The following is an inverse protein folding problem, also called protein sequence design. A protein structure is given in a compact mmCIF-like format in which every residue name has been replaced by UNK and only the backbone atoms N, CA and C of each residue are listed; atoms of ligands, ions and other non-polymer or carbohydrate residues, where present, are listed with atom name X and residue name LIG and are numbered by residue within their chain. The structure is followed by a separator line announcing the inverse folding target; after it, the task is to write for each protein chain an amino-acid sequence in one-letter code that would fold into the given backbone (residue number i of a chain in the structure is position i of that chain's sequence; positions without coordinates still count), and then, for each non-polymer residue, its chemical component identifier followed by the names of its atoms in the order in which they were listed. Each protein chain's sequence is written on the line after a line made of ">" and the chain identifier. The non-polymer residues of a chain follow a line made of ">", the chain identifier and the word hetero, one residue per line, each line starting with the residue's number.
data_IF_844922775608
#
_entry.id   IF_844922775608
#
_cell.length_a   1.000
_cell.length_b   1.000
_cell.length_c   1.000
_cell.angle_alpha   90.00
_cell.angle_beta   90.00
_cell.angle_gamma   90.00
#
_symmetry.space_group_name_H-M   'P 1'
#
loop_
_entity.id
_entity.type
_entity.pdbx_description
1 polymer ?
#
# COMPACT_ATOMS: atom_id res chain seq x y z
N UNK A 1 -3.07 22.76 19.42
CA UNK A 1 -4.29 21.99 19.73
C UNK A 1 -4.08 20.57 20.54
N UNK A 2 -4.94 19.91 20.24
CA UNK A 2 -5.12 18.66 21.29
C UNK A 2 -4.25 17.67 20.14
N UNK A 3 -3.34 16.91 21.24
CA UNK A 3 -2.97 15.48 20.43
C UNK A 3 -3.79 15.18 19.44
N UNK A 4 -3.25 14.63 18.14
CA UNK A 4 -4.24 13.48 17.19
C UNK A 4 -4.86 12.16 18.38
N UNK A 5 -4.16 11.63 19.23
CA UNK A 5 -4.77 10.75 20.23
C UNK A 5 -5.82 10.79 20.56
N UNK A 6 -5.64 12.14 21.20
CA UNK A 6 -6.68 12.32 21.95
C UNK A 6 -8.38 12.86 21.70
N UNK A 7 -8.10 13.05 20.37
CA UNK A 7 -9.30 13.74 19.53
C UNK A 7 -9.76 12.08 19.05
N UNK A 8 -9.08 11.33 18.78
CA UNK A 8 -10.22 10.03 18.15
C UNK A 8 -10.21 9.12 19.57
N UNK A 9 -9.75 9.15 20.67
CA UNK A 9 -10.15 9.14 21.77
C UNK A 9 -11.93 9.60 22.51
N UNK A 10 -11.61 11.00 22.41
CA UNK A 10 -13.07 11.93 22.52
C UNK A 10 -14.13 11.38 21.47
N UNK A 11 -13.52 11.06 20.26
CA UNK A 11 -14.29 10.55 18.96
C UNK A 11 -14.65 9.03 19.37
N UNK A 12 -14.14 8.21 20.30
CA UNK A 12 -15.19 6.58 20.93
C UNK A 12 -15.92 7.43 21.79
N UNK A 13 -15.99 8.18 22.55
CA UNK A 13 -16.97 8.63 24.20
C UNK A 13 -18.00 9.09 22.96
N UNK A 14 -17.57 9.94 22.02
CA UNK A 14 -19.10 10.42 21.21
C UNK A 14 -19.40 9.42 20.48
N UNK A 15 -18.88 8.51 20.15
CA UNK A 15 -19.64 7.34 19.37
C UNK A 15 -20.53 6.85 20.36
N UNK A 16 -19.78 6.29 21.41
CA UNK A 16 -21.08 5.57 22.98
C UNK A 16 -21.67 6.34 23.35
N UNK A 17 -21.80 7.36 23.66
CA UNK A 17 -23.35 8.76 23.80
C UNK A 17 -24.31 8.32 22.77
N UNK A 18 -23.80 8.98 21.57
CA UNK A 18 -24.38 9.12 20.81
C UNK A 18 -24.04 8.24 19.29
N UNK A 19 -24.99 7.32 19.28
CA UNK A 19 -24.32 6.09 17.91
C UNK A 19 -24.57 7.12 16.85
N UNK A 20 -24.30 6.91 15.87
CA UNK A 20 -24.76 7.27 14.46
C UNK A 20 -25.92 6.39 14.00
N UNK A 21 -26.77 7.44 13.04
CA UNK A 21 -27.66 6.60 12.61
C UNK A 21 -27.40 5.16 11.65
N UNK A 22 -28.41 4.13 11.76
CA UNK A 22 -28.16 3.08 11.01
C UNK A 22 -28.08 2.88 9.53
N UNK A 23 -29.03 3.63 9.18
CA UNK A 23 -28.74 4.53 8.01
C UNK A 23 -27.24 4.99 6.98
N UNK A 24 -26.90 4.90 7.87
CA UNK A 24 -24.97 5.65 7.43
C UNK A 24 -24.76 4.16 7.37
N UNK A 25 -23.75 3.87 5.87
CA UNK A 25 -22.71 2.83 5.93
C UNK A 25 -21.27 3.76 5.74
N UNK A 26 -20.65 2.67 6.89
CA UNK A 26 -19.27 2.99 6.53
C UNK A 26 -17.95 2.51 5.42
N UNK A 27 -17.33 2.98 5.32
CA UNK A 27 -16.43 2.53 4.06
C UNK A 27 -14.99 2.72 4.43
N UNK A 28 -14.10 1.87 5.24
CA UNK A 28 -12.52 1.91 5.57
C UNK A 28 -11.90 1.12 4.46
N UNK A 29 -10.82 2.24 3.71
CA UNK A 29 -10.11 1.90 3.12
C UNK A 29 -8.52 2.26 3.18
N UNK A 30 -7.80 1.53 2.20
CA UNK A 30 -6.25 2.15 2.63
C UNK A 30 -5.63 1.72 3.96
N UNK A 31 -5.86 0.89 4.74
CA UNK A 31 -5.50 0.86 5.98
C UNK A 31 -4.35 -1.00 5.68
N UNK A 32 -3.52 -0.89 6.57
CA UNK A 32 -2.49 -2.20 6.78
C UNK A 32 -2.54 -2.81 8.03
N UNK A 33 -3.23 -1.79 9.04
CA UNK A 33 -3.39 -1.65 10.61
C UNK A 33 -4.04 -0.46 10.99
N UNK A 34 -4.56 -0.36 12.60
CA UNK A 34 -5.20 0.24 13.09
C UNK A 34 -4.38 0.69 14.51
N UNK A 35 -4.32 1.80 14.76
CA UNK A 35 -3.72 2.03 16.34
C UNK A 35 -5.13 1.86 17.33
N UNK A 36 -4.65 1.53 18.65
CA UNK A 36 -5.43 1.59 19.59
C UNK A 36 -6.69 2.31 19.35
N UNK A 37 -6.84 3.60 19.68
CA UNK A 37 -8.27 4.13 19.49
C UNK A 37 -8.87 4.07 18.06
N UNK A 38 -8.40 3.74 17.19
CA UNK A 38 -8.77 3.47 15.83
C UNK A 38 -9.89 2.20 15.81
N UNK A 39 -9.18 1.13 16.26
CA UNK A 39 -10.24 -0.02 16.75
C UNK A 39 -10.99 0.50 17.75
N UNK A 40 -10.75 1.43 18.47
CA UNK A 40 -11.64 1.48 19.42
C UNK A 40 -13.25 2.09 18.70
N UNK A 41 -12.64 2.97 17.70
CA UNK A 41 -13.87 3.53 16.91
C UNK A 41 -14.63 2.63 16.15
N UNK A 42 -13.74 1.46 15.55
CA UNK A 42 -14.78 0.70 14.51
C UNK A 42 -15.42 0.32 15.33
N UNK A 43 -14.80 -0.66 16.80
CA UNK A 43 -15.88 -1.11 18.06
C UNK A 43 -17.07 -0.39 17.85
N UNK A 44 -17.28 0.90 18.36
CA UNK A 44 -18.56 1.44 18.61
C UNK A 44 -18.89 1.46 17.21
N UNK A 45 -18.19 1.55 15.91
CA UNK A 45 -19.24 1.77 14.73
C UNK A 45 -20.00 0.42 14.55
N UNK A 46 -19.38 -1.06 14.63
CA UNK A 46 -19.96 -2.44 15.15
C UNK A 46 -20.60 -2.73 15.99
N UNK A 47 -21.35 -1.79 16.83
CA UNK A 47 -22.16 -2.12 17.73
C UNK A 47 -23.79 -1.43 17.11
N UNK A 48 -23.74 -0.91 16.02
CA UNK A 48 -24.77 -0.60 15.65
C UNK A 48 -25.67 -1.38 14.94
N UNK A 49 -26.43 -1.82 14.54
CA UNK A 49 -27.26 -2.30 13.24
C UNK A 49 -26.55 -1.77 11.92
N UNK A 50 -25.63 -0.76 11.90
CA UNK A 50 -25.11 -0.35 10.49
C UNK A 50 -24.59 -1.11 9.56
N UNK A 51 -24.17 -1.08 8.53
CA UNK A 51 -23.01 -1.13 7.36
C UNK A 51 -21.56 -1.01 7.49
N UNK A 52 -20.56 -1.50 7.95
CA UNK A 52 -19.34 -1.43 8.23
C UNK A 52 -18.29 -2.36 7.17
N UNK A 53 -17.94 -1.71 5.81
CA UNK A 53 -16.90 -2.22 4.67
C UNK A 53 -15.82 -1.82 5.10
N UNK A 54 -14.96 -2.92 5.44
CA UNK A 54 -13.67 -2.81 5.63
C UNK A 54 -12.99 -3.22 4.82
N UNK A 55 -12.28 -2.78 3.74
CA UNK A 55 -11.14 -3.12 2.98
C UNK A 55 -9.47 -2.86 2.91
N UNK A 56 -9.11 -4.47 3.17
CA UNK A 56 -7.87 -4.95 3.13
C UNK A 56 -6.98 -5.50 2.03
N UNK A 57 -5.64 -5.31 1.70
CA UNK A 57 -4.81 -5.46 0.85
C UNK A 57 -4.27 -7.00 1.26
N UNK A 58 -5.23 -8.40 0.73
CA UNK A 58 -4.57 -9.57 0.92
C UNK A 58 -4.76 -10.18 -0.31
N UNK A 59 -3.96 -12.01 -0.65
CA UNK A 59 -3.88 -12.84 -1.22
C UNK A 59 -5.28 -13.27 -1.37
N UNK A 60 -5.30 -13.74 0.13
CA UNK A 60 -6.51 -14.67 0.19
C UNK A 60 -6.83 -14.34 1.65
N UNK A 61 -8.15 -14.86 2.37
CA UNK A 61 -8.44 -14.42 3.88
C UNK A 61 -7.37 -15.85 4.50
N UNK A 62 -6.92 -15.09 5.64
CA UNK A 62 -6.28 -15.90 6.63
C UNK A 62 -4.68 -16.51 5.48
N UNK A 63 -4.26 -15.33 4.91
CA UNK A 63 -2.81 -15.46 4.18
C UNK A 63 -1.61 -15.68 5.54
N UNK A 64 -1.00 -16.73 4.91
CA UNK A 64 0.31 -16.69 5.88
C UNK A 64 1.63 -16.54 5.35
N UNK A 65 1.69 -16.07 3.86
CA UNK A 65 2.11 -14.96 3.39
C UNK A 65 3.03 -14.28 4.39
N UNK A 66 4.49 -13.94 4.72
CA UNK A 66 5.10 -12.95 5.46
C UNK A 66 4.87 -11.64 5.43
N UNK A 67 4.67 -10.93 3.95
CA UNK A 67 4.27 -9.63 3.66
C UNK A 67 2.76 -9.42 3.71
N UNK A 68 2.00 -10.47 3.88
CA UNK A 68 0.87 -9.95 4.68
C UNK A 68 0.41 -9.88 5.92
N UNK A 69 1.40 -10.44 6.37
CA UNK A 69 1.37 -11.26 8.01
C UNK A 69 1.12 -9.89 8.59
N UNK A 70 0.88 -8.39 9.13
CA UNK A 70 0.20 -7.44 9.64
C UNK A 70 -0.99 -7.36 9.17
N UNK A 71 -1.93 -7.39 7.68
CA UNK A 71 -3.02 -6.98 7.62
C UNK A 71 -3.71 -8.43 7.86
N UNK A 72 -3.10 -9.54 7.95
CA UNK A 72 -3.40 -10.84 8.44
C UNK A 72 -3.60 -10.60 9.75
N UNK A 73 -3.22 -10.35 10.70
CA UNK A 73 -3.25 -9.80 12.02
C UNK A 73 -4.52 -8.89 12.56
N UNK A 74 -4.45 -7.45 11.19
CA UNK A 74 -5.73 -6.69 11.72
C UNK A 74 -6.46 -7.75 11.18
N UNK A 75 -6.83 -8.28 9.87
CA UNK A 75 -8.23 -9.03 9.67
C UNK A 75 -8.69 -9.69 11.02
N UNK A 76 -7.82 -10.27 11.85
CA UNK A 76 -8.15 -11.48 12.47
C UNK A 76 -8.90 -10.45 13.76
N UNK A 77 -7.85 -9.03 14.09
CA UNK A 77 -8.31 -8.67 15.05
C UNK A 77 -9.92 -7.77 15.23
N UNK A 78 -9.98 -7.39 13.84
CA UNK A 78 -11.41 -6.89 13.35
C UNK A 78 -12.72 -8.04 13.57
N UNK A 79 -12.45 -9.40 13.22
CA UNK A 79 -13.27 -9.70 12.99
C UNK A 79 -13.68 -10.33 15.41
N UNK A 80 -12.72 -10.75 15.38
CA UNK A 80 -12.66 -10.55 16.76
C UNK A 80 -13.41 -9.56 17.65
N UNK A 81 -13.38 -8.34 17.30
CA UNK A 81 -13.95 -7.17 17.65
C UNK A 81 -15.32 -7.37 17.46
N UNK A 82 -16.02 -7.80 15.97
CA UNK A 82 -17.14 -7.77 15.45
C UNK A 82 -17.81 -8.75 16.52
N UNK A 83 -17.25 -10.23 16.95
CA UNK A 83 -17.79 -10.94 17.59
C UNK A 83 -18.08 -11.04 18.69
N UNK A 84 -17.58 -9.96 19.45
CA UNK A 84 -17.36 -9.45 20.83
C UNK A 84 -18.65 -8.37 21.41
N UNK A 85 -18.71 -7.54 20.02
CA UNK A 85 -19.80 -7.09 19.77
C UNK A 85 -21.55 -7.63 19.61
N UNK A 86 -20.97 -8.85 18.54
CA UNK A 86 -22.49 -9.36 18.26
C UNK A 86 -22.95 -9.09 16.56
N UNK A 87 -21.73 -8.29 16.03
CA UNK A 87 -21.96 -8.07 14.60
C UNK A 87 -21.47 -8.94 14.04
N UNK A 88 -22.59 -9.54 12.69
CA UNK A 88 -22.40 -10.43 11.82
C UNK A 88 -21.04 -10.19 10.73
N UNK A 89 -20.29 -11.35 10.39
CA UNK A 89 -18.90 -10.63 9.69
C UNK A 89 -19.21 -11.42 8.11
N UNK A 90 -19.29 -11.06 7.15
CA UNK A 90 -19.22 -11.37 5.81
C UNK A 90 -18.19 -11.11 5.36
N UNK A 91 -17.04 -12.05 4.63
CA UNK A 91 -15.94 -12.20 3.78
C UNK A 91 -16.16 -12.04 2.58
N UNK A 92 -15.41 -11.24 1.49
CA UNK A 92 -15.74 -11.57 0.07
C UNK A 92 -13.68 -10.75 -0.18
N UNK A 93 -13.81 -11.75 -1.35
CA UNK A 93 -13.00 -11.30 -2.63
C UNK A 93 -13.02 -10.39 -3.60
N UNK A 94 -12.69 -9.67 -3.71
CA UNK A 94 -12.63 -8.83 -4.37
C UNK A 94 -11.60 -9.10 -5.79
N UNK A 95 -12.83 -9.53 -7.04
CA UNK A 95 -11.95 -10.32 -8.03
C UNK A 95 -10.34 -9.66 -8.49
N UNK A 96 -9.46 -9.91 -8.54
CA UNK A 96 -8.37 -9.04 -9.35
C UNK A 96 -9.03 -8.91 -10.60
N UNK A 97 -8.36 -7.91 -11.29
CA UNK A 97 -8.89 -7.34 -12.58
C UNK A 97 -7.99 -8.54 -13.76
N UNK A 98 -8.94 -9.50 -14.18
CA UNK A 98 -7.59 -10.38 -14.99
C UNK A 98 -7.35 -9.93 -16.50
N UNK A 99 -6.24 -10.32 -17.08
CA UNK A 99 -5.90 -9.64 -17.97
C UNK A 99 -5.23 -7.78 -18.40
N UNK A 100 -5.13 -7.70 -17.13
CA UNK A 100 -4.87 -6.13 -17.31
C UNK A 100 -3.40 -6.15 -17.31
N UNK A 101 -2.38 -6.95 -16.98
CA UNK A 101 -1.61 -7.42 -17.02
C UNK A 101 -0.56 -8.02 -17.71
N UNK A 102 0.58 -8.34 -17.86
CA UNK A 102 1.51 -8.69 -18.93
C UNK A 102 1.59 -10.32 -18.16
N UNK A 103 1.70 -11.82 -18.52
CA UNK A 103 1.41 -12.83 -18.10
C UNK A 103 2.92 -12.80 -17.11
N UNK A 104 3.87 -12.25 -17.62
CA UNK A 104 5.42 -12.26 -16.75
C UNK A 104 5.29 -11.42 -15.18
N UNK A 105 4.32 -10.07 -15.83
CA UNK A 105 4.20 -9.62 -14.37
C UNK A 105 3.36 -10.48 -12.95
N UNK A 106 1.98 -10.95 -13.92
CA UNK A 106 1.17 -12.06 -13.39
C UNK A 106 1.87 -12.96 -12.37
N UNK A 107 2.57 -13.70 -13.17
CA UNK A 107 3.92 -14.70 -12.50
C UNK A 107 4.79 -14.38 -11.51
N UNK A 108 5.20 -13.28 -11.97
CA UNK A 108 5.72 -12.59 -10.88
C UNK A 108 5.36 -12.12 -9.58
N UNK A 109 3.96 -11.64 -9.74
CA UNK A 109 3.21 -11.42 -8.42
C UNK A 109 2.60 -12.39 -7.50
N UNK A 110 2.46 -13.75 -8.42
CA UNK A 110 1.97 -14.78 -7.72
C UNK A 110 3.56 -15.55 -7.09
N UNK A 111 4.66 -15.30 -7.51
CA UNK A 111 5.61 -16.28 -7.23
C UNK A 111 6.74 -15.67 -5.95
N UNK A 112 7.03 -14.50 -6.23
CA UNK A 112 7.85 -13.11 -5.90
C UNK A 112 8.56 -13.72 -4.58
N UNK A 113 7.02 -13.82 -3.63
CA UNK A 113 7.38 -14.17 -2.44
C UNK A 113 6.99 -15.77 -1.77
N UNK A 114 6.69 -16.38 -2.49
CA UNK A 114 6.50 -17.84 -2.48
C UNK A 114 7.69 -18.37 -2.58
N UNK A 115 8.55 -18.99 -1.34
CA UNK A 115 10.00 -19.63 -0.94
C UNK A 115 9.63 -20.90 -0.63
N UNK A 116 8.27 -21.35 -1.10
CA UNK A 116 8.04 -22.75 -0.46
C UNK A 116 8.08 -23.73 -1.54
N UNK A 117 8.14 -23.41 -3.06
CA UNK A 117 8.02 -24.06 -4.15
C UNK A 117 9.56 -24.19 -4.79
N UNK A 118 10.17 -25.75 -5.07
CA UNK A 118 11.52 -25.90 -5.48
C UNK A 118 11.90 -24.89 -6.48
N UNK A 119 12.76 -24.77 -7.47
CA UNK A 119 13.25 -24.07 -8.90
C UNK A 119 11.83 -23.56 -9.40
N UNK A 120 11.64 -22.28 -9.84
CA UNK A 120 10.44 -21.61 -10.41
C UNK A 120 10.49 -21.70 -11.84
N UNK A 121 9.36 -21.56 -12.00
CA UNK A 121 9.43 -21.70 -13.83
C UNK A 121 10.32 -20.75 -14.29
N UNK A 122 10.60 -20.55 -16.02
CA UNK A 122 10.84 -19.84 -16.39
C UNK A 122 9.92 -18.77 -16.40
N UNK A 123 9.66 -17.00 -16.08
CA UNK A 123 8.97 -16.28 -16.68
C UNK A 123 8.77 -16.00 -18.16
N UNK A 124 7.55 -16.20 -18.55
CA UNK A 124 7.07 -16.26 -20.14
C UNK A 124 8.15 -14.64 -20.69
N UNK A 125 8.61 -14.39 -22.08
CA UNK A 125 9.17 -13.69 -22.27
C UNK A 125 8.47 -12.62 -23.09
N UNK A 126 7.28 -11.70 -22.27
CA UNK A 126 6.70 -10.72 -22.89
C UNK A 126 7.77 -9.45 -23.38
N UNK A 127 8.46 -9.14 -22.45
CA UNK A 127 9.57 -7.98 -22.53
C UNK A 127 9.14 -7.23 -21.44
N UNK A 128 7.85 -7.53 -20.43
CA UNK A 128 7.21 -6.93 -19.75
C UNK A 128 8.31 -6.67 -18.18
N UNK A 129 9.19 -7.39 -18.42
CA UNK A 129 10.09 -7.49 -16.97
C UNK A 129 11.29 -7.77 -17.55
N UNK A 130 12.26 -6.78 -17.09
CA UNK A 130 13.79 -6.62 -17.75
C UNK A 130 14.64 -6.40 -16.62
N UNK A 131 15.72 -7.35 -16.71
CA UNK A 131 16.74 -7.38 -15.35
C UNK A 131 17.83 -6.67 -16.40
N UNK A 132 17.88 -5.40 -15.51
CA UNK A 132 19.60 -4.53 -16.05
C UNK A 132 20.66 -4.80 -15.23
N UNK A 133 21.56 -5.21 -15.55
CA UNK A 133 23.07 -5.39 -14.51
C UNK A 133 24.05 -4.11 -14.77
N UNK A 134 24.24 -3.32 -14.15
CA UNK A 134 25.31 -2.26 -14.13
C UNK A 134 26.67 -2.62 -13.03
N UNK A 135 27.85 -1.99 -13.76
CA UNK A 135 29.30 -1.94 -12.91
C UNK A 135 29.10 -1.37 -11.64
N UNK A 136 28.68 -0.41 -11.66
CA UNK A 136 28.70 0.97 -10.66
C UNK A 136 27.06 1.25 -10.66
N UNK A 137 26.81 2.12 -9.28
CA UNK A 137 25.63 2.90 -9.18
C UNK A 137 25.65 4.24 -10.12
N UNK A 138 26.42 4.54 -10.21
CA UNK A 138 26.15 5.64 -11.47
C UNK A 138 25.61 5.04 -12.97
N UNK A 139 26.12 4.34 -13.38
CA UNK A 139 25.94 3.57 -14.69
C UNK A 139 24.37 2.97 -14.41
N UNK A 140 24.30 2.59 -13.16
CA UNK A 140 22.88 2.01 -12.95
C UNK A 140 21.87 3.01 -12.91
N UNK A 141 22.06 4.38 -12.43
CA UNK A 141 21.25 5.73 -12.69
C UNK A 141 20.76 6.45 -13.65
N UNK A 142 21.97 5.99 -14.71
CA UNK A 142 22.90 6.65 -16.14
C UNK A 142 21.37 5.49 -17.09
N UNK A 143 21.56 4.32 -16.84
CA UNK A 143 20.72 3.51 -17.63
C UNK A 143 19.30 3.81 -17.38
N UNK A 144 18.81 3.69 -15.49
CA UNK A 144 17.88 4.22 -15.63
C UNK A 144 16.96 4.84 -16.01
N UNK A 145 17.51 6.21 -15.66
CA UNK A 145 17.33 7.22 -16.62
C UNK A 145 16.96 7.25 -18.13
N UNK A 146 17.87 6.45 -19.11
CA UNK A 146 17.87 6.20 -19.80
C UNK A 146 16.56 5.21 -20.44
N UNK A 147 16.05 4.18 -19.55
CA UNK A 147 14.76 3.65 -19.82
C UNK A 147 13.47 4.23 -19.64
N UNK A 148 13.65 5.52 -18.57
CA UNK A 148 12.89 6.46 -18.42
C UNK A 148 12.12 7.19 -19.82
N UNK A 149 13.74 8.15 -20.12
CA UNK A 149 13.54 8.25 -21.48
C UNK A 149 13.03 7.52 -22.97
N UNK A 150 13.31 6.35 -22.74
CA UNK A 150 12.95 4.97 -23.97
C UNK A 150 11.17 5.08 -23.75
N UNK A 151 10.53 5.11 -22.53
CA UNK A 151 9.20 4.96 -21.84
C UNK A 151 8.55 6.02 -22.19
N UNK A 152 8.93 7.20 -22.33
CA UNK A 152 7.95 8.71 -23.01
C UNK A 152 8.03 8.81 -24.08
N UNK A 153 9.25 7.81 -24.56
CA UNK A 153 9.12 7.62 -26.19
C UNK A 153 8.31 6.92 -26.64
N UNK A 154 8.02 5.97 -26.08
CA UNK A 154 6.70 5.19 -26.45
C UNK A 154 5.54 5.22 -25.85
N UNK A 155 5.42 6.87 -25.29
CA UNK A 155 4.24 7.65 -25.20
C UNK A 155 4.01 6.99 -23.56
N UNK A 156 4.42 6.34 -22.71
CA UNK A 156 4.17 7.02 -21.39
C UNK A 156 4.67 8.68 -21.16
N UNK A 157 4.03 8.88 -19.90
CA UNK A 157 4.45 9.87 -19.12
C UNK A 157 5.05 9.85 -17.99
N UNK A 158 5.76 10.98 -17.71
CA UNK A 158 6.19 10.92 -16.36
C UNK A 158 5.87 10.18 -15.10
N UNK A 159 4.80 10.59 -15.12
CA UNK A 159 3.51 10.70 -13.71
C UNK A 159 3.19 9.01 -13.70
N UNK A 160 3.14 7.98 -14.82
CA UNK A 160 2.89 6.57 -14.86
C UNK A 160 4.01 5.53 -15.08
N UNK A 161 5.27 6.77 -14.60
CA UNK A 161 6.52 6.11 -13.94
C UNK A 161 7.11 6.06 -12.90
N UNK A 162 7.52 5.19 -11.71
CA UNK A 162 7.90 5.00 -10.31
C UNK A 162 9.35 4.78 -10.44
N UNK A 163 10.25 5.22 -9.42
CA UNK A 163 11.61 4.68 -9.01
C UNK A 163 11.27 4.29 -7.91
N UNK A 164 11.95 3.01 -7.37
CA UNK A 164 11.52 2.58 -6.25
C UNK A 164 13.36 2.14 -5.30
N UNK A 165 13.71 2.92 -4.73
CA UNK A 165 15.00 2.38 -4.32
C UNK A 165 14.75 1.86 -2.88
N UNK A 166 15.85 0.73 -2.12
CA UNK A 166 15.88 0.54 -0.80
C UNK A 166 16.51 1.03 -0.25
N UNK A 167 17.51 2.07 -0.76
CA UNK A 167 17.95 2.48 0.61
C UNK A 167 18.09 4.65 -0.15
N UNK A 168 17.17 5.40 0.02
CA UNK A 168 16.95 6.88 -0.57
C UNK A 168 18.39 7.70 -0.45
N UNK A 169 19.15 7.03 0.81
CA UNK A 169 20.44 7.94 1.23
C UNK A 169 21.70 7.33 0.16
N UNK A 170 21.93 6.21 0.09
CA UNK A 170 22.64 6.19 -0.70
C UNK A 170 22.76 6.14 -1.97
N UNK A 171 21.33 6.54 -2.75
CA UNK A 171 21.43 7.09 -3.87
C UNK A 171 21.16 8.72 -4.03
N UNK A 172 21.27 9.17 -2.72
CA UNK A 172 20.97 11.04 -2.90
C UNK A 172 22.57 11.03 -3.81
N UNK A 173 21.95 12.47 -4.07
CA UNK A 173 23.12 12.85 -5.25
C UNK A 173 23.48 11.78 -6.99
N UNK A 174 23.52 10.51 -6.55
CA UNK A 174 23.49 9.61 -8.05
C UNK A 174 22.75 9.92 -8.82
N UNK A 175 21.39 9.54 -8.30
CA UNK A 175 20.05 9.54 -9.39
C UNK A 175 19.40 10.45 -9.50
N UNK A 176 19.93 11.71 -8.85
CA UNK A 176 19.57 13.02 -8.41
C UNK A 176 20.09 13.55 -10.26
N UNK A 177 21.38 13.61 -10.17
CA UNK A 177 22.54 13.82 -10.82
C UNK A 177 21.83 13.43 -12.46
N UNK A 178 21.75 12.18 -12.35
CA UNK A 178 21.67 11.87 -13.90
C UNK A 178 19.86 11.93 -14.02
N UNK A 179 19.03 12.27 -13.64
CA UNK A 179 17.28 12.58 -13.40
C UNK A 179 17.87 13.74 -14.35
N UNK A 180 18.18 14.60 -13.77
CA UNK A 180 18.24 16.17 -13.61
C UNK A 180 19.74 16.31 -15.36
N UNK A 181 20.68 15.56 -15.54
CA UNK A 181 21.49 15.42 -16.66
C UNK A 181 20.55 15.14 -17.55
N UNK A 182 19.29 14.27 -17.42
CA UNK A 182 18.21 13.92 -18.83
C UNK A 182 17.31 14.58 -18.93
N UNK A 183 16.96 15.91 -18.06
CA UNK A 183 16.43 16.46 -18.13
C UNK A 183 14.68 15.83 -17.14
N UNK A 184 14.07 14.56 -16.28
CA UNK A 184 13.64 14.11 -16.64
C UNK A 184 13.04 14.76 -14.68
N UNK A 185 12.03 15.68 -15.19
CA UNK A 185 11.50 15.49 -13.63
C UNK A 185 10.85 14.54 -12.89
N UNK A 186 11.27 14.39 -11.39
CA UNK A 186 10.97 13.68 -10.56
C UNK A 186 10.55 14.36 -9.24
N UNK A 187 9.61 13.54 -8.03
CA UNK A 187 9.06 13.98 -6.95
C UNK A 187 9.34 12.66 -6.21
N UNK A 188 9.83 13.22 -5.14
CA UNK A 188 10.66 12.00 -4.08
C UNK A 188 9.77 12.06 -3.03
N UNK A 189 9.13 11.17 -2.83
CA UNK A 189 7.89 10.53 -1.86
C UNK A 189 8.87 10.04 -0.54
N UNK A 190 9.08 11.07 0.32
CA UNK A 190 10.11 10.50 1.51
C UNK A 190 9.27 10.03 2.65
N UNK A 191 9.43 8.97 2.85
CA UNK A 191 8.62 8.59 4.31
C UNK A 191 9.00 8.89 5.76
N UNK A 192 8.79 10.26 5.98
CA UNK A 192 8.76 10.96 6.90
C UNK A 192 8.41 10.76 8.15
N UNK A 193 9.28 9.83 8.78
CA UNK A 193 9.04 9.60 10.43
C UNK A 193 7.75 10.49 10.62
N UNK A 194 7.01 9.76 11.51
CA UNK A 194 5.32 10.29 11.84
C UNK A 194 5.47 11.51 12.73
N UNK A 195 6.75 12.30 13.07
CA UNK A 195 6.59 13.14 13.90
C UNK A 195 7.00 15.12 13.51
N UNK A 196 7.18 15.15 11.78
CA UNK A 196 6.93 16.14 11.29
C UNK A 196 6.17 16.21 10.19
N UNK A 197 4.59 16.02 10.37
CA UNK A 197 3.74 16.36 9.07
C UNK A 197 2.52 17.58 10.26
N UNK A 198 3.10 18.71 10.37
CA UNK A 198 2.43 19.88 10.39
C UNK A 198 3.42 21.04 9.25
N UNK A 199 2.89 21.83 8.54
CA UNK A 199 3.44 22.54 7.96
C UNK A 199 4.31 22.17 6.64
N UNK A 200 3.30 21.91 5.29
CA UNK A 200 3.73 22.59 4.42
C UNK A 200 2.35 22.65 3.34
N UNK A 201 1.14 22.99 3.25
CA UNK A 201 -0.24 23.27 2.40
C UNK A 201 0.10 24.00 2.27
N UNK A 202 0.49 24.56 0.75
CA UNK A 202 0.20 25.50 -0.30
C UNK A 202 0.36 24.73 -1.28
N UNK A 203 -0.76 24.88 -2.02
CA UNK A 203 -0.82 24.66 -3.48
C UNK A 203 -1.33 23.43 -4.29
#
# INVERSE_FOLDING_TARGET
>A
GPDPSERLSLLVEMLRAEPLPAEISVFVDSFTSFTYPEYGILRELLRGDRNVTVALCLDRPFSHAPHFASVAETTQRLIRIAAEVGAEVRQGLLPAPSGLRPASLEVLADRLWDFSSGRPAPLPTDGSVTLLRASNRYEEAEACAHNILSLIGDGYRFGDIAVMVRDPEAWRGILDAALEKSGIPCFYSERTASSEQVENGHF
#
